data_IF_170938250972
#
_entry.id   IF_170938250972
#
_cell.length_a   1.000
_cell.length_b   1.000
_cell.length_c   1.000
_cell.angle_alpha   90.00
_cell.angle_beta   90.00
_cell.angle_gamma   90.00
#
_symmetry.space_group_name_H-M   'P 1'
#
loop_
_entity.id
_entity.type
_entity.pdbx_description
1 polymer ?
#
# COMPACT_ATOMS: atom_id res chain seq x y z
N UNK A 1 -9.34 0.55 21.73
CA UNK A 1 -9.29 0.42 22.91
C UNK A 1 -8.34 0.91 23.94
N UNK A 2 -7.38 0.33 23.27
CA UNK A 2 -5.91 1.29 24.15
C UNK A 2 -5.52 2.43 24.15
N UNK A 3 -5.37 3.31 22.90
CA UNK A 3 -5.47 4.90 22.21
C UNK A 3 -6.86 5.05 21.17
N UNK A 4 -7.61 6.21 21.22
CA UNK A 4 -8.29 6.62 20.63
C UNK A 4 -7.69 6.92 19.49
N UNK A 5 -8.66 7.52 18.04
CA UNK A 5 -7.99 8.01 16.47
C UNK A 5 -8.86 9.20 16.94
N UNK A 6 -8.20 10.25 15.91
CA UNK A 6 -8.91 11.43 15.67
C UNK A 6 -9.67 11.52 14.32
N UNK A 7 -10.12 12.68 14.80
CA UNK A 7 -10.91 13.03 13.26
C UNK A 7 -10.19 14.22 12.15
N UNK A 8 -9.37 13.91 11.35
CA UNK A 8 -8.60 14.50 10.48
C UNK A 8 -9.39 15.51 9.76
N UNK A 9 -10.84 15.42 9.53
CA UNK A 9 -11.71 16.45 9.07
C UNK A 9 -11.98 17.25 10.13
N UNK A 10 -12.72 17.30 11.36
CA UNK A 10 -13.17 18.03 12.27
C UNK A 10 -12.33 18.50 12.97
N UNK A 11 -10.89 17.89 13.30
CA UNK A 11 -9.89 17.70 14.40
C UNK A 11 -8.63 18.00 13.49
N UNK A 12 -8.81 18.37 12.51
CA UNK A 12 -7.70 18.73 11.37
C UNK A 12 -6.60 19.82 11.69
N UNK A 13 -6.99 20.55 12.76
CA UNK A 13 -6.43 21.76 13.21
C UNK A 13 -5.07 21.49 14.31
N UNK A 14 -5.11 20.30 14.87
CA UNK A 14 -4.57 19.51 15.20
C UNK A 14 -3.03 18.58 14.94
N UNK A 15 -3.25 18.53 13.94
CA UNK A 15 -2.42 17.52 12.62
C UNK A 15 -1.52 18.50 12.12
N UNK A 16 -0.47 17.86 11.67
CA UNK A 16 0.11 18.79 10.46
C UNK A 16 1.41 17.69 9.50
N UNK A 17 1.19 17.89 8.63
CA UNK A 17 2.35 17.22 7.71
C UNK A 17 3.70 17.87 7.02
N UNK A 18 4.03 18.93 7.82
CA UNK A 18 5.07 19.74 8.27
C UNK A 18 6.65 18.49 8.19
N UNK A 19 7.38 18.75 7.25
CA UNK A 19 8.68 18.19 7.41
C UNK A 19 10.15 19.09 7.51
N UNK A 20 10.87 18.72 8.22
CA UNK A 20 12.09 19.49 8.04
C UNK A 20 13.21 18.29 7.40
N UNK A 21 14.23 18.86 6.06
CA UNK A 21 15.17 18.19 5.82
C UNK A 21 16.23 19.12 5.84
N UNK A 22 17.40 18.48 6.38
CA UNK A 22 18.43 18.40 6.61
C UNK A 22 19.15 17.81 7.77
N UNK A 23 20.61 18.23 8.09
CA UNK A 23 20.89 17.34 9.11
C UNK A 23 20.06 17.93 10.75
N UNK A 24 19.95 17.12 11.71
CA UNK A 24 19.28 17.34 13.00
C UNK A 24 20.45 17.35 14.16
N UNK A 25 19.94 18.47 14.68
CA UNK A 25 21.79 19.17 15.40
C UNK A 25 21.12 18.53 17.03
N UNK A 26 22.01 18.71 17.92
CA UNK A 26 22.06 18.00 19.13
C UNK A 26 20.55 18.89 20.06
N UNK A 27 19.67 17.90 20.68
CA UNK A 27 18.56 18.47 21.27
C UNK A 27 18.74 19.01 22.74
N UNK A 28 20.41 18.63 22.88
CA UNK A 28 20.69 19.00 24.43
C UNK A 28 21.49 20.73 24.27
N UNK A 29 21.44 20.85 22.84
CA UNK A 29 22.19 22.47 23.04
C UNK A 29 21.76 22.98 22.65
N UNK A 30 21.31 24.26 22.96
CA UNK A 30 20.45 25.68 21.77
C UNK A 30 21.44 26.63 21.10
N UNK A 31 21.33 26.44 19.94
CA UNK A 31 21.84 26.98 18.92
C UNK A 31 20.94 27.45 17.52
N UNK A 32 21.74 28.67 16.80
CA UNK A 32 21.12 28.75 15.26
C UNK A 32 21.55 27.29 14.66
N UNK A 33 22.25 26.77 14.42
CA UNK A 33 22.72 25.53 13.48
C UNK A 33 21.99 24.57 13.72
N UNK A 34 20.91 24.59 14.82
CA UNK A 34 19.39 23.74 15.11
C UNK A 34 18.16 24.30 14.12
N UNK A 35 18.14 25.18 13.79
CA UNK A 35 17.34 25.84 12.70
C UNK A 35 17.56 25.75 11.46
N UNK A 36 18.48 25.76 10.94
CA UNK A 36 19.53 25.45 9.39
C UNK A 36 19.08 24.07 8.96
N UNK A 37 17.89 24.05 8.37
CA UNK A 37 17.38 23.12 7.73
C UNK A 37 15.92 23.31 6.68
N UNK A 38 15.43 23.29 6.03
CA UNK A 38 14.57 23.28 5.27
C UNK A 38 12.91 23.01 5.22
N UNK A 39 12.20 24.02 5.84
CA UNK A 39 11.14 23.50 6.21
C UNK A 39 10.43 22.82 5.12
N UNK A 40 9.20 22.05 4.92
CA UNK A 40 8.40 21.73 3.81
C UNK A 40 7.21 21.52 4.29
N UNK A 41 6.30 22.36 3.89
CA UNK A 41 4.42 22.37 4.16
C UNK A 41 3.84 20.82 4.58
N UNK A 42 4.39 20.02 3.36
CA UNK A 42 3.73 18.64 3.06
C UNK A 42 5.10 17.82 2.36
N UNK A 43 5.06 16.52 2.90
CA UNK A 43 6.09 15.41 2.36
C UNK A 43 5.68 15.09 0.67
N UNK A 44 4.60 15.76 0.51
CA UNK A 44 4.93 15.60 -1.28
C UNK A 44 5.10 16.49 -2.11
N UNK A 45 6.37 16.15 -2.55
CA UNK A 45 7.31 17.50 -3.74
C UNK A 45 6.28 17.14 -5.16
N UNK A 46 6.71 18.38 -5.77
CA UNK A 46 6.18 18.41 -7.17
C UNK A 46 7.94 18.76 -7.60
N UNK A 47 7.81 18.24 -9.19
CA UNK A 47 9.13 18.64 -9.66
C UNK A 47 10.44 19.89 -9.46
N UNK A 48 9.61 20.79 -9.11
CA UNK A 48 10.22 22.15 -8.92
C UNK A 48 10.79 22.24 -7.83
N UNK A 49 10.10 22.17 -6.82
CA UNK A 49 10.89 21.76 -5.14
C UNK A 49 11.63 20.83 -5.21
N UNK A 50 11.94 19.69 -5.67
CA UNK A 50 12.84 18.78 -5.73
C UNK A 50 13.56 19.90 -6.26
N UNK A 51 13.98 20.43 -7.37
CA UNK A 51 14.99 21.07 -7.91
C UNK A 51 15.54 22.25 -7.89
N UNK A 52 14.35 22.27 -6.49
CA UNK A 52 15.30 23.94 -5.53
C UNK A 52 16.29 23.02 -4.19
N UNK A 53 15.88 22.04 -4.17
CA UNK A 53 16.47 21.21 -3.11
C UNK A 53 17.20 20.54 -3.51
N UNK A 54 17.76 20.34 -4.85
CA UNK A 54 18.92 19.53 -5.31
C UNK A 54 19.71 20.87 -5.84
N UNK A 55 19.20 21.82 -5.62
CA UNK A 55 20.81 23.07 -5.27
C UNK A 55 20.79 24.06 -4.52
N UNK A 56 20.21 23.28 -3.35
CA UNK A 56 20.65 23.78 -1.91
C UNK A 56 21.82 23.39 -1.81
N UNK A 57 23.37 24.53 -1.67
CA UNK A 57 24.35 24.33 -1.44
C UNK A 57 24.38 23.86 0.39
N UNK A 58 23.95 24.24 0.87
CA UNK A 58 23.96 23.53 2.45
C UNK A 58 23.59 21.98 2.98
N UNK A 59 22.49 21.86 1.99
CA UNK A 59 21.84 20.22 1.88
C UNK A 59 22.90 19.23 1.13
N UNK A 60 23.83 20.09 0.29
CA UNK A 60 24.88 19.23 -0.37
C UNK A 60 24.25 17.59 -1.01
N UNK A 61 22.89 18.05 -1.91
CA UNK A 61 22.35 16.99 -2.05
C UNK A 61 22.61 15.98 -2.86
N UNK A 62 23.28 14.49 -2.78
CA UNK A 62 23.65 13.62 -3.40
C UNK A 62 21.97 12.28 -4.43
N UNK A 63 22.45 12.54 -5.69
CA UNK A 63 21.59 11.74 -6.44
C UNK A 63 22.05 10.42 -6.15
N UNK A 64 21.16 9.24 -6.05
CA UNK A 64 21.53 7.89 -5.72
C UNK A 64 20.43 7.09 -7.08
N UNK A 65 20.81 6.32 -7.61
CA UNK A 65 20.28 5.83 -8.59
C UNK A 65 20.00 4.54 -8.45
N UNK A 66 18.54 4.16 -8.16
CA UNK A 66 17.82 2.65 -7.64
C UNK A 66 17.85 1.79 -8.38
N UNK A 67 18.59 1.44 -9.32
CA UNK A 67 18.59 0.50 -10.19
C UNK A 67 19.58 -0.93 -10.03
N UNK A 68 19.28 -1.82 -10.63
CA UNK A 68 20.02 -3.37 -10.38
C UNK A 68 20.45 -3.67 -11.72
N UNK A 69 21.71 -3.98 -11.96
CA UNK A 69 21.91 -5.02 -13.58
C UNK A 69 21.67 -6.32 -13.11
N UNK A 70 21.01 -7.49 -13.89
CA UNK A 70 20.95 -8.62 -14.19
C UNK A 70 21.70 -9.12 -15.38
N UNK A 71 22.33 -9.10 -15.75
CA UNK A 71 23.35 -9.04 -16.92
C UNK A 71 24.51 -10.36 -16.19
N UNK A 72 24.81 -10.25 -15.07
CA UNK A 72 25.06 -11.43 -14.53
C UNK A 72 24.50 -12.26 -14.02
N UNK A 73 23.40 -12.51 -14.17
CA UNK A 73 22.43 -13.73 -13.37
C UNK A 73 21.41 -12.54 -11.89
N UNK A 74 20.31 -12.87 -12.19
CA UNK A 74 18.98 -12.72 -11.26
C UNK A 74 19.41 -12.73 -9.74
N UNK A 75 20.36 -13.76 -9.43
CA UNK A 75 20.22 -14.25 -7.88
C UNK A 75 21.18 -13.37 -7.39
N UNK A 76 20.86 -12.89 -6.39
CA UNK A 76 21.89 -12.17 -5.59
C UNK A 76 22.07 -10.91 -6.06
N UNK A 77 21.58 -10.39 -7.50
CA UNK A 77 21.75 -8.97 -8.05
C UNK A 77 21.05 -7.81 -7.08
N UNK A 78 19.61 -7.87 -6.56
CA UNK A 78 18.85 -6.91 -5.62
C UNK A 78 19.23 -6.52 -4.81
N UNK A 79 19.83 -7.84 -4.00
CA UNK A 79 20.30 -7.91 -2.72
C UNK A 79 22.15 -6.88 -2.89
N UNK A 80 22.61 -7.38 -3.98
CA UNK A 80 24.18 -6.63 -3.69
C UNK A 80 23.71 -5.08 -4.59
N UNK A 81 22.81 -4.81 -5.40
CA UNK A 81 22.73 -3.61 -5.71
C UNK A 81 22.03 -2.34 -4.17
N UNK A 82 21.21 -3.10 -3.20
CA UNK A 82 21.19 -2.65 -2.23
C UNK A 82 22.24 -2.22 -1.26
N UNK A 83 22.89 -3.40 -0.84
CA UNK A 83 24.17 -3.14 -0.23
C UNK A 83 24.83 -2.10 -0.92
N UNK A 84 25.33 -1.83 -2.01
CA UNK A 84 25.94 -1.16 -2.86
C UNK A 84 25.40 0.10 -2.79
N UNK A 85 24.14 0.38 -2.30
CA UNK A 85 23.32 1.69 -1.92
C UNK A 85 23.48 2.03 -1.19
N UNK A 86 23.80 1.28 -0.25
CA UNK A 86 23.67 1.49 1.46
C UNK A 86 25.56 2.04 1.79
N UNK A 87 25.66 1.70 1.08
CA UNK A 87 27.65 2.06 1.04
C UNK A 87 27.58 3.31 0.92
N UNK A 88 26.93 3.73 -0.99
CA UNK A 88 27.40 5.01 -1.58
C UNK A 88 26.35 6.01 -0.36
N UNK A 89 25.42 5.65 0.10
CA UNK A 89 24.82 6.60 1.26
C UNK A 89 25.43 6.63 2.57
N UNK A 90 26.14 6.23 2.34
CA UNK A 90 27.01 6.04 3.91
C UNK A 90 28.38 6.92 3.52
N UNK A 91 28.66 6.86 2.44
CA UNK A 91 30.13 7.18 2.01
C UNK A 91 29.68 8.87 2.07
N UNK A 92 28.17 9.53 1.33
CA UNK A 92 27.86 10.40 0.85
C UNK A 92 27.72 11.37 1.96
N UNK A 93 27.02 10.73 2.82
CA UNK A 93 26.52 11.41 4.49
C UNK A 93 28.23 11.75 5.41
N UNK A 94 29.23 10.59 5.20
CA UNK A 94 30.41 11.24 5.47
C UNK A 94 31.32 12.14 5.04
N UNK A 95 30.75 12.28 3.54
CA UNK A 95 31.05 13.32 3.32
C UNK A 95 30.14 14.79 3.34
N UNK A 96 29.57 14.45 4.14
CA UNK A 96 28.99 15.90 4.15
C UNK A 96 27.31 16.17 3.75
N UNK A 97 27.06 14.77 2.96
CA UNK A 97 25.49 14.88 2.49
C UNK A 97 24.39 15.47 3.35
N UNK A 98 23.95 16.62 3.17
CA UNK A 98 22.69 16.35 4.18
C UNK A 98 21.23 16.08 3.75
N UNK A 99 21.42 15.54 1.86
CA UNK A 99 20.42 15.06 1.13
C UNK A 99 20.53 13.65 0.70
N UNK A 100 19.84 12.71 0.93
CA UNK A 100 20.02 11.80 -0.23
C UNK A 100 18.80 11.48 -1.02
N UNK A 101 18.94 11.89 -1.99
CA UNK A 101 17.66 11.16 -3.10
C UNK A 101 17.95 9.95 -3.70
N UNK A 102 17.36 9.28 -3.59
CA UNK A 102 17.08 7.79 -4.21
C UNK A 102 16.02 8.21 -5.29
N UNK A 103 16.56 7.93 -6.82
CA UNK A 103 15.87 7.89 -7.88
C UNK A 103 15.26 7.25 -8.85
N UNK A 104 14.76 6.95 -9.25
CA UNK A 104 13.96 5.73 -10.15
C UNK A 104 14.30 5.89 -12.11
N UNK A 105 14.14 7.95 -11.47
CA UNK A 105 14.17 8.68 -13.11
C UNK A 105 15.61 7.75 -13.98
N UNK A 106 15.63 7.70 -14.93
CA UNK A 106 16.61 7.71 -16.17
C UNK A 106 15.55 8.17 -17.37
N UNK A 107 16.87 8.36 -18.22
CA UNK A 107 16.95 8.84 -19.85
C UNK A 107 16.22 8.00 -20.58
N UNK A 108 16.84 6.85 -20.42
CA UNK A 108 17.00 5.30 -21.00
C UNK A 108 16.61 4.26 -20.39
N UNK A 109 15.30 3.93 -20.59
CA UNK A 109 15.45 2.43 -19.61
C UNK A 109 16.19 1.07 -20.50
N UNK A 110 16.60 0.34 -19.35
CA UNK A 110 17.31 -0.60 -20.17
C UNK A 110 16.53 -2.04 -19.85
N UNK A 111 16.65 -3.19 -20.67
CA UNK A 111 15.79 -4.53 -20.39
C UNK A 111 16.52 -5.35 -19.28
N UNK A 112 17.78 -4.84 -19.26
CA UNK A 112 18.68 -5.82 -17.80
C UNK A 112 19.04 -4.78 -16.52
N UNK A 113 18.33 -3.85 -16.93
CA UNK A 113 18.00 -2.79 -15.62
C UNK A 113 17.00 -2.36 -14.62
N UNK A 114 16.65 -3.67 -14.05
CA UNK A 114 15.20 -3.25 -13.22
C UNK A 114 15.56 -2.27 -11.95
N UNK A 115 14.53 -1.42 -12.04
CA UNK A 115 14.40 -0.62 -10.87
C UNK A 115 14.36 -1.06 -9.38
N UNK A 116 15.22 -1.19 -8.55
CA UNK A 116 14.87 -1.64 -6.98
C UNK A 116 13.47 -1.33 -6.34
N UNK A 117 12.33 -1.79 -6.06
CA UNK A 117 11.83 -1.34 -5.49
C UNK A 117 11.83 -0.27 -4.55
N UNK A 118 11.14 0.86 -4.50
CA UNK A 118 11.23 2.09 -3.65
C UNK A 118 11.49 1.77 -2.16
N UNK A 119 10.37 1.56 -1.93
CA UNK A 119 9.91 1.39 -0.52
C UNK A 119 11.14 0.50 0.13
N UNK A 120 11.90 -0.72 -0.35
CA UNK A 120 12.59 -1.38 -0.30
C UNK A 120 14.09 -0.83 0.05
N UNK A 121 14.54 0.29 -1.25
CA UNK A 121 15.82 0.92 -0.98
C UNK A 121 15.45 1.91 0.01
N UNK A 122 14.21 2.46 0.27
CA UNK A 122 14.33 3.92 1.27
C UNK A 122 14.88 3.00 2.58
N UNK A 123 13.69 2.12 2.84
CA UNK A 123 13.76 1.18 3.88
C UNK A 123 15.23 0.73 4.53
N UNK A 124 15.99 0.26 3.56
CA UNK A 124 17.59 -0.82 3.34
C UNK A 124 18.41 0.95 3.76
N UNK A 125 18.30 1.49 2.85
CA UNK A 125 19.35 2.82 3.31
C UNK A 125 18.94 3.56 4.82
N UNK A 126 17.65 3.82 5.20
CA UNK A 126 17.09 4.15 6.46
C UNK A 126 17.66 3.22 7.60
N UNK A 127 17.36 2.20 7.79
CA UNK A 127 18.35 1.08 8.26
C UNK A 127 19.31 1.13 8.64
N UNK A 128 20.21 0.67 7.80
CA UNK A 128 22.09 1.24 7.20
C UNK A 128 22.33 2.41 8.19
N UNK A 129 21.99 3.53 8.03
CA UNK A 129 22.16 4.51 8.28
C UNK A 129 21.88 4.74 9.87
N UNK A 130 20.74 4.32 10.79
CA UNK A 130 20.41 4.07 11.92
C UNK A 130 21.34 3.53 12.48
N UNK A 131 22.28 2.33 12.06
CA UNK A 131 22.81 1.06 12.53
C UNK A 131 24.30 1.91 12.70
N UNK A 132 24.71 2.96 11.36
CA UNK A 132 26.13 3.66 11.57
C UNK A 132 26.05 4.76 12.30
N UNK A 133 25.33 5.26 13.17
CA UNK A 133 25.03 6.53 13.54
C UNK A 133 25.12 7.51 12.87
N UNK A 134 24.55 7.27 11.37
CA UNK A 134 24.58 8.73 10.43
C UNK A 134 23.11 8.97 9.88
N UNK A 135 22.04 8.44 10.34
CA UNK A 135 20.64 9.07 10.05
C UNK A 135 20.21 10.43 10.49
N UNK A 136 20.86 10.62 11.51
CA UNK A 136 20.45 12.02 11.75
C UNK A 136 21.45 12.96 11.26
N UNK A 137 22.63 12.75 10.33
CA UNK A 137 23.39 13.75 9.56
C UNK A 137 22.46 14.08 8.07
N UNK A 138 21.10 13.25 7.68
CA UNK A 138 21.06 13.29 6.44
C UNK A 138 19.29 12.93 6.08
N UNK A 139 18.60 14.27 5.52
CA UNK A 139 17.50 13.30 5.09
C UNK A 139 17.34 12.12 3.97
N UNK A 140 16.24 11.77 3.67
CA UNK A 140 16.25 10.39 2.78
C UNK A 140 14.73 11.38 2.03
N UNK A 141 14.68 11.56 0.30
CA UNK A 141 13.86 12.06 -0.62
C UNK A 141 13.55 11.22 -1.61
N UNK A 142 12.56 10.68 -1.48
CA UNK A 142 12.26 9.31 -3.07
C UNK A 142 11.76 9.87 -3.93
N UNK A 143 12.34 9.88 -5.25
CA UNK A 143 12.25 10.69 -6.27
C UNK A 143 11.31 9.18 -7.61
N UNK A 144 10.53 9.25 -7.18
CA UNK A 144 10.22 7.76 -7.86
C UNK A 144 8.78 7.77 -8.26
N UNK A 145 9.11 6.37 -9.30
CA UNK A 145 7.54 6.36 -10.70
C UNK A 145 6.55 5.34 -9.45
N UNK A 146 7.42 4.95 -8.93
CA UNK A 146 6.48 3.79 -8.35
C UNK A 146 5.43 4.57 -7.06
N UNK A 147 5.24 5.77 -6.60
CA UNK A 147 4.05 5.70 -5.81
C UNK A 147 3.51 6.84 -6.24
N UNK A 148 1.97 6.63 -6.05
CA UNK A 148 0.87 7.16 -6.72
C UNK A 148 -0.60 6.79 -5.64
N UNK A 149 -0.42 6.09 -4.65
CA UNK A 149 -1.78 5.94 -3.86
C UNK A 149 -1.23 6.45 -2.33
N UNK A 150 -1.97 6.42 -1.43
CA UNK A 150 -2.37 7.51 -0.32
C UNK A 150 -1.16 6.63 1.20
N UNK A 151 -1.43 4.77 0.49
CA UNK A 151 -0.92 3.64 1.27
C UNK A 151 0.99 3.77 1.24
N UNK A 152 1.01 4.04 -0.47
CA UNK A 152 2.56 3.59 -0.56
C UNK A 152 3.40 5.54 -0.26
N UNK A 153 3.10 6.06 0.03
CA UNK A 153 3.14 7.65 0.83
C UNK A 153 3.37 7.49 1.92
N UNK A 154 2.28 6.87 2.86
CA UNK A 154 2.63 6.43 4.17
C UNK A 154 3.75 5.34 4.43
N UNK A 155 3.93 4.44 3.55
CA UNK A 155 4.91 3.70 3.92
C UNK A 155 6.23 3.83 3.60
N UNK A 156 6.10 4.72 2.83
CA UNK A 156 7.31 5.24 2.23
C UNK A 156 8.13 6.23 3.58
N UNK A 157 7.02 7.02 3.99
CA UNK A 157 7.27 7.58 5.02
C UNK A 157 7.59 6.93 5.87
N UNK A 158 6.48 5.95 6.89
CA UNK A 158 6.65 5.09 8.18
C UNK A 158 8.43 4.51 7.93
N UNK A 159 8.75 4.09 6.89
CA UNK A 159 10.27 3.17 6.70
C UNK A 159 10.91 3.92 6.27
N UNK A 160 11.34 5.51 6.79
CA UNK A 160 12.36 6.71 7.14
C UNK A 160 12.25 7.54 5.90
N UNK A 161 11.57 7.63 4.84
CA UNK A 161 11.68 8.76 3.60
C UNK A 161 10.76 9.86 4.34
N UNK A 162 11.59 11.14 4.13
CA UNK A 162 11.38 12.58 4.83
C UNK A 162 10.55 13.35 3.78
N UNK A 163 10.82 13.08 2.63
CA UNK A 163 9.99 13.69 1.41
C UNK A 163 10.16 12.83 0.14
N UNK A 164 8.59 12.92 -0.83
CA UNK A 164 8.66 11.99 -1.74
C UNK A 164 7.88 13.06 -3.12
N UNK A 165 8.79 12.91 -4.01
CA UNK A 165 8.65 13.47 -5.77
C UNK A 165 8.31 12.60 -6.13
N UNK A 166 6.72 11.95 -6.29
CA UNK A 166 5.82 11.23 -7.05
C UNK A 166 5.97 11.40 -8.73
N UNK A 167 6.78 11.65 -9.34
CA UNK A 167 7.13 12.12 -10.72
C UNK A 167 6.14 11.53 -11.62
N UNK A 168 6.32 9.91 -11.80
CA UNK A 168 5.38 9.61 -12.95
C UNK A 168 3.58 9.64 -12.27
N UNK A 169 3.50 9.95 -11.40
CA UNK A 169 2.11 9.68 -10.74
C UNK A 169 1.76 11.18 -11.53
N UNK A 170 2.34 12.49 -10.96
CA UNK A 170 2.74 13.66 -11.68
C UNK A 170 2.01 13.90 -13.15
N UNK A 171 2.87 13.26 -13.73
CA UNK A 171 2.49 12.91 -15.29
C UNK A 171 1.79 12.30 -15.61
N UNK A 172 1.35 11.61 -14.99
CA UNK A 172 0.08 10.34 -15.22
C UNK A 172 -1.13 11.74 -14.99
N UNK A 173 -1.03 12.48 -13.71
CA UNK A 173 -1.88 13.97 -14.16
C UNK A 173 -2.15 14.62 -15.69
N UNK A 174 -0.98 15.06 -15.75
CA UNK A 174 -0.46 15.65 -17.03
C UNK A 174 -1.38 14.76 -18.26
N UNK A 175 -0.86 13.73 -18.24
CA UNK A 175 -1.40 13.05 -19.49
C UNK A 175 -2.84 12.46 -19.51
N UNK A 176 -3.48 11.80 -18.38
CA UNK A 176 -4.95 11.34 -17.95
C UNK A 176 -5.76 13.17 -18.38
N UNK A 177 -5.31 14.35 -17.93
CA UNK A 177 -6.01 15.84 -18.67
C UNK A 177 -5.76 15.97 -19.69
N UNK A 178 -4.29 15.32 -20.48
CA UNK A 178 -4.66 15.74 -22.03
C UNK A 178 -4.95 14.49 -22.91
N UNK A 179 -5.25 13.42 -22.17
CA UNK A 179 -6.23 12.52 -23.26
C UNK A 179 -7.42 13.47 -24.03
N UNK A 180 -7.48 13.03 -25.16
CA UNK A 180 -8.70 13.00 -25.61
C UNK A 180 -9.56 12.86 -25.00
N UNK A 181 -9.79 11.66 -24.26
CA UNK A 181 -11.36 10.77 -23.59
C UNK A 181 -11.70 12.20 -22.49
N UNK A 182 -10.95 12.84 -22.01
CA UNK A 182 -11.08 13.61 -20.88
C UNK A 182 -11.54 15.02 -21.22
N UNK A 183 -10.74 15.46 -21.92
CA UNK A 183 -11.16 16.63 -23.07
C UNK A 183 -12.57 16.53 -23.49
N UNK A 184 -13.07 15.35 -24.10
CA UNK A 184 -14.39 15.39 -24.63
C UNK A 184 -15.55 15.51 -23.44
N UNK A 185 -15.02 14.79 -22.47
CA UNK A 185 -16.07 14.86 -21.27
C UNK A 185 -16.02 16.15 -20.30
N UNK A 186 -15.19 16.68 -20.57
CA UNK A 186 -15.13 18.34 -20.00
C UNK A 186 -16.05 19.09 -21.32
N UNK A 187 -15.56 18.83 -22.54
CA UNK A 187 -16.47 20.03 -23.45
C UNK A 187 -18.01 19.47 -23.63
N UNK A 188 -17.71 18.19 -23.26
CA UNK A 188 -19.75 17.67 -23.20
C UNK A 188 -20.26 17.91 -21.81
N UNK A 189 -19.62 18.56 -21.04
CA UNK A 189 -20.46 18.63 -19.29
C UNK A 189 -20.17 17.58 -18.46
N UNK A 190 -19.64 16.25 -19.09
CA UNK A 190 -19.63 15.27 -17.96
C UNK A 190 -18.90 15.27 -17.03
N UNK A 191 -18.14 16.19 -16.92
CA UNK A 191 -16.58 16.68 -16.03
C UNK A 191 -16.49 18.13 -15.52
N UNK A 192 -16.33 18.57 -14.55
CA UNK A 192 -16.06 19.74 -14.23
C UNK A 192 -14.29 19.79 -15.17
N UNK A 193 -14.23 21.09 -15.80
CA UNK A 193 -13.16 21.57 -16.71
C UNK A 193 -12.13 22.14 -15.36
N UNK A 194 -11.06 21.50 -15.40
CA UNK A 194 -9.55 21.32 -14.51
C UNK A 194 -8.62 21.93 -15.57
N UNK A 195 -7.20 22.63 -14.96
CA UNK A 195 -6.56 23.03 -15.57
C UNK A 195 -5.29 21.97 -15.53
N UNK A 196 -4.10 21.72 -16.19
CA UNK A 196 -3.07 20.70 -15.57
C UNK A 196 -2.40 20.91 -14.38
N UNK A 197 -2.06 22.05 -13.63
CA UNK A 197 -1.58 22.60 -12.63
C UNK A 197 -2.85 22.36 -11.37
N UNK A 198 -4.38 22.37 -12.10
CA UNK A 198 -5.32 22.24 -10.97
C UNK A 198 -5.30 20.49 -10.68
N UNK A 199 -5.30 20.01 -11.72
CA UNK A 199 -5.17 18.04 -11.55
C UNK A 199 -4.09 17.81 -10.93
N UNK A 200 -2.90 18.36 -10.99
CA UNK A 200 -2.00 18.10 -9.99
C UNK A 200 -2.29 18.18 -8.84
N UNK A 201 -2.67 19.47 -8.36
CA UNK A 201 -2.81 19.89 -7.13
C UNK A 201 -3.96 19.27 -6.39
N UNK A 202 -5.05 18.73 -7.40
CA UNK A 202 -6.07 18.09 -6.41
C UNK A 202 -5.43 16.73 -5.95
N UNK A 203 -4.38 16.27 -6.89
CA UNK A 203 -3.89 14.37 -6.51
C UNK A 203 -3.08 15.27 -5.42
N UNK A 204 -2.08 15.83 -5.29
CA UNK A 204 -1.24 16.40 -4.01
C UNK A 204 -2.36 16.47 -2.61
N UNK A 205 -3.51 17.22 -3.08
CA UNK A 205 -4.35 17.50 -2.13
C UNK A 205 -4.84 16.01 -1.46
N UNK A 206 -5.47 15.20 -2.29
CA UNK A 206 -5.90 13.61 -2.20
C UNK A 206 -4.80 13.05 -1.32
N UNK A 207 -3.63 13.32 -1.31
CA UNK A 207 -2.54 12.75 -1.06
C UNK A 207 -2.69 12.89 0.55
N UNK A 208 -2.00 14.12 0.69
CA UNK A 208 -1.71 14.90 1.51
C UNK A 208 -3.44 14.72 3.01
N UNK A 209 -4.98 14.98 2.31
CA UNK A 209 -6.06 14.40 3.03
C UNK A 209 -6.01 12.90 3.56
N UNK A 210 -5.23 12.00 2.69
CA UNK A 210 -4.91 10.43 2.69
C UNK A 210 -4.15 10.16 3.71
N UNK A 211 -2.92 11.05 4.04
CA UNK A 211 -1.95 10.92 5.12
C UNK A 211 -2.43 11.35 6.12
N UNK A 212 -3.09 12.37 6.19
CA UNK A 212 -4.09 12.59 7.76
C UNK A 212 -4.55 11.91 8.42
N UNK A 213 -5.53 11.24 7.38
CA UNK A 213 -6.76 10.09 7.63
C UNK A 213 -6.00 8.81 8.15
N UNK A 214 -4.66 8.18 7.24
CA UNK A 214 -4.39 7.36 7.80
C UNK A 214 -3.51 7.65 9.53
N UNK A 215 -2.83 8.58 9.43
CA UNK A 215 -2.54 9.10 10.84
C UNK A 215 -3.26 8.79 11.92
N UNK A 216 -4.80 9.69 11.83
CA UNK A 216 -5.19 10.02 12.64
C UNK A 216 -5.74 8.13 12.75
N UNK A 217 -6.20 7.06 11.87
CA UNK A 217 -6.25 5.54 12.79
C UNK A 217 -5.48 5.31 13.98
N UNK A 218 -4.18 5.47 14.13
CA UNK A 218 -3.79 5.83 15.52
C UNK A 218 -3.83 6.81 16.35
N UNK A 219 -4.13 7.60 16.05
CA UNK A 219 -4.41 8.68 16.79
C UNK A 219 -2.82 9.91 17.01
N UNK A 220 -2.34 9.65 15.92
CA UNK A 220 -0.98 10.42 15.60
C UNK A 220 -1.26 11.65 14.50
N UNK A 221 -0.95 12.13 15.56
CA UNK A 221 -0.87 13.90 14.92
C UNK A 221 0.05 14.68 13.76
N UNK A 222 1.32 14.48 14.31
CA UNK A 222 2.60 15.07 13.85
C UNK A 222 3.07 13.97 12.85
N UNK A 223 3.40 14.20 11.66
CA UNK A 223 4.03 13.33 10.36
C UNK A 223 5.47 13.19 10.84
N UNK A 224 6.02 14.11 11.68
CA UNK A 224 7.11 13.64 12.25
C UNK A 224 7.37 12.85 13.37
N UNK A 225 6.15 12.64 13.45
CA UNK A 225 6.53 11.05 14.73
C UNK A 225 6.09 10.09 13.87
N UNK A 226 5.30 10.32 12.58
CA UNK A 226 5.33 8.85 12.16
C UNK A 226 6.42 8.44 10.91
N UNK A 227 7.32 9.57 11.02
CA UNK A 227 8.54 9.19 10.13
C UNK A 227 9.12 8.47 10.88
N UNK A 228 9.52 6.58 10.05
CA UNK A 228 10.71 5.86 10.65
C UNK A 228 9.64 5.29 12.13
N UNK A 229 8.42 5.51 12.14
CA UNK A 229 7.69 4.44 13.17
C UNK A 229 7.19 3.31 12.75
N UNK A 230 7.08 3.06 11.52
CA UNK A 230 7.03 1.74 11.36
C UNK A 230 5.10 1.35 11.93
N UNK A 231 4.47 2.03 11.60
CA UNK A 231 3.27 1.68 11.76
C UNK A 231 2.39 0.81 10.90
N UNK A 232 3.20 -0.93 10.77
CA UNK A 232 2.67 -1.52 9.56
C UNK A 232 2.70 -2.95 10.39
N UNK A 233 2.27 -3.76 9.38
CA UNK A 233 2.30 -5.23 9.90
C UNK A 233 2.69 -6.18 8.57
N UNK A 234 3.96 -6.84 8.27
CA UNK A 234 4.44 -7.83 7.26
C UNK A 234 3.40 -9.08 6.99
N UNK A 235 3.10 -9.08 6.18
CA UNK A 235 2.10 -10.27 5.59
C UNK A 235 2.77 -10.97 3.84
N UNK A 236 3.61 -11.80 3.86
CA UNK A 236 4.01 -12.11 3.21
C UNK A 236 5.72 -11.86 2.82
N UNK A 237 6.60 -11.33 3.36
CA UNK A 237 7.79 -11.24 3.52
C UNK A 237 8.79 -11.56 4.27
N UNK A 238 9.56 -12.63 3.74
CA UNK A 238 10.64 -13.13 4.69
C UNK A 238 11.57 -12.59 5.24
N UNK A 239 11.96 -13.41 6.44
CA UNK A 239 12.92 -12.52 7.52
C UNK A 239 14.15 -11.99 6.82
N UNK A 240 14.74 -12.52 6.03
CA UNK A 240 15.69 -11.80 5.29
C UNK A 240 15.35 -10.30 4.83
N UNK A 241 14.44 -10.22 4.24
CA UNK A 241 13.71 -8.64 3.60
C UNK A 241 13.89 -7.76 4.94
N UNK A 242 13.06 -8.58 5.67
CA UNK A 242 12.29 -7.62 6.80
C UNK A 242 13.79 -7.28 7.87
N UNK A 243 14.76 -7.85 7.87
CA UNK A 243 16.20 -7.44 9.08
C UNK A 243 16.66 -6.47 7.97
N UNK A 244 16.75 -6.58 6.38
CA UNK A 244 17.55 -5.75 5.34
C UNK A 244 16.90 -4.52 5.50
N UNK A 245 16.06 -4.52 6.02
CA UNK A 245 15.03 -2.85 5.18
C UNK A 245 13.60 -2.70 6.31
N UNK A 246 13.04 -3.16 6.85
CA UNK A 246 12.17 -3.23 7.78
C UNK A 246 12.27 -3.76 9.04
N UNK A 247 13.46 -3.44 9.87
CA UNK A 247 13.95 -4.37 10.73
C UNK A 247 12.66 -3.57 11.88
N UNK A 248 12.44 -4.59 13.09
CA UNK A 248 11.49 -3.74 13.71
C UNK A 248 10.17 -4.39 13.46
N UNK A 249 9.70 -4.66 12.27
CA UNK A 249 8.24 -4.46 11.92
C UNK A 249 7.74 -6.51 12.13
N UNK A 250 6.53 -6.22 12.18
CA UNK A 250 6.40 -7.58 12.78
C UNK A 250 5.64 -8.23 11.04
N UNK A 251 6.51 -10.05 11.26
CA UNK A 251 6.16 -10.64 10.12
C UNK A 251 6.36 -12.06 10.39
N UNK A 252 4.80 -12.05 10.85
CA UNK A 252 4.67 -13.42 11.97
C UNK A 252 4.64 -15.11 10.76
N UNK A 253 4.40 -14.92 9.24
CA UNK A 253 3.78 -15.70 8.35
C UNK A 253 5.47 -16.22 7.59
N UNK A 254 6.09 -15.07 7.41
CA UNK A 254 7.28 -15.32 6.74
C UNK A 254 6.76 -15.25 5.32
N UNK A 255 7.68 -15.65 4.00
CA UNK A 255 7.34 -15.20 2.72
C UNK A 255 8.58 -14.95 1.76
N UNK A 256 8.38 -14.18 0.83
CA UNK A 256 8.85 -13.66 -0.30
C UNK A 256 10.83 -13.48 0.40
N UNK A 257 11.72 -14.33 -0.18
CA UNK A 257 12.80 -14.10 -0.31
C UNK A 257 13.55 -12.28 -1.18
N UNK A 258 14.37 -12.31 -1.02
CA UNK A 258 15.27 -11.16 -1.80
C UNK A 258 15.33 -11.88 -3.43
N UNK A 259 15.73 -12.76 -3.54
CA UNK A 259 15.64 -13.18 -4.77
C UNK A 259 14.48 -13.47 -5.10
N UNK A 260 13.38 -13.50 -4.98
CA UNK A 260 12.06 -13.80 -5.32
C UNK A 260 11.64 -12.28 -5.72
N UNK A 261 11.69 -11.39 -4.86
CA UNK A 261 11.75 -10.06 -5.26
C UNK A 261 12.26 -9.76 -6.07
N UNK A 262 13.31 -10.16 -6.45
CA UNK A 262 14.02 -10.06 -7.90
C UNK A 262 13.33 -10.01 -8.70
N UNK A 263 13.10 -11.35 -9.04
CA UNK A 263 12.44 -12.44 -10.04
C UNK A 263 10.82 -11.31 -10.41
N UNK A 264 10.20 -11.16 -9.29
CA UNK A 264 8.43 -10.46 -9.24
C UNK A 264 9.32 -9.07 -9.82
N UNK A 265 10.11 -8.15 -9.66
CA UNK A 265 10.66 -6.89 -10.38
C UNK A 265 10.80 -6.95 -11.28
N UNK A 266 12.05 -7.90 -12.16
CA UNK A 266 11.89 -8.43 -13.22
C UNK A 266 10.59 -8.59 -13.94
N UNK A 267 9.61 -9.46 -13.72
CA UNK A 267 8.04 -10.03 -14.51
C UNK A 267 7.42 -9.02 -14.92
N UNK A 268 7.43 -7.36 -14.28
CA UNK A 268 6.80 -6.33 -14.28
C UNK A 268 7.64 -5.44 -15.07
N UNK A 269 9.47 -5.39 -14.79
CA UNK A 269 10.29 -4.83 -15.95
C UNK A 269 10.25 -5.28 -17.70
N UNK A 270 10.19 -6.61 -17.73
CA UNK A 270 10.20 -6.78 -18.97
C UNK A 270 8.61 -6.58 -19.87
N UNK A 271 7.80 -6.35 -19.40
CA UNK A 271 6.83 -6.26 -19.66
C UNK A 271 6.83 -4.96 -20.22
N UNK A 272 7.07 -3.78 -20.11
CA UNK A 272 7.39 -2.33 -20.43
C UNK A 272 8.42 -2.82 -21.54
N UNK A 273 9.04 -3.54 -22.22
CA UNK A 273 9.77 -3.90 -23.08
C UNK A 273 9.46 -5.03 -24.18
N UNK A 274 8.30 -4.99 -24.27
CA UNK A 274 7.22 -6.15 -25.11
C UNK A 274 6.41 -5.43 -25.68
N UNK A 275 5.94 -5.26 -27.34
CA UNK A 275 5.33 -4.35 -28.20
C UNK A 275 3.56 -4.58 -27.98
N UNK A 276 3.49 -5.79 -27.10
CA UNK A 276 1.98 -5.48 -27.21
C UNK A 276 1.60 -4.74 -25.58
N UNK A 277 2.21 -5.26 -24.51
CA UNK A 277 2.13 -4.86 -23.43
C UNK A 277 2.34 -3.17 -23.32
N UNK A 278 3.03 -2.74 -24.08
CA UNK A 278 3.52 -1.12 -23.97
C UNK A 278 2.19 -0.05 -24.85
N UNK A 279 1.16 -0.89 -25.24
CA UNK A 279 0.48 -0.35 -25.89
C UNK A 279 -0.72 0.35 -24.86
N UNK A 280 -1.06 -0.43 -23.82
CA UNK A 280 -1.82 -0.12 -22.59
C UNK A 280 -1.93 -0.82 -21.48
N UNK A 281 -1.76 0.21 -20.38
CA UNK A 281 -1.80 -0.96 -19.11
C UNK A 281 -2.80 -2.18 -19.09
N UNK A 282 -2.62 -3.15 -18.36
CA UNK A 282 -3.36 -4.12 -18.56
C UNK A 282 -4.33 -4.00 -17.11
N UNK A 283 -5.70 -4.42 -17.55
CA UNK A 283 -6.48 -4.30 -16.30
C UNK A 283 -6.72 -5.84 -15.53
N UNK A 284 -5.37 -5.76 -14.02
CA UNK A 284 -6.18 -7.45 -13.64
C UNK A 284 -7.24 -7.46 -12.56
N UNK A 285 -8.51 -5.99 -12.81
CA UNK A 285 -9.78 -6.08 -11.73
C UNK A 285 -9.07 -6.56 -10.61
N UNK A 286 -8.26 -5.74 -9.42
CA UNK A 286 -7.88 -5.48 -8.41
C UNK A 286 -9.48 -5.18 -7.63
N UNK A 287 -10.08 -4.63 -8.23
CA UNK A 287 -11.53 -3.72 -7.19
C UNK A 287 -12.57 -4.20 -7.51
N UNK A 288 -12.40 -4.74 -8.87
CA UNK A 288 -13.72 -5.53 -9.47
C UNK A 288 -14.08 -6.71 -9.88
N UNK A 289 -14.32 -7.65 -9.70
CA UNK A 289 -14.03 -9.05 -11.07
C UNK A 289 -14.18 -8.95 -11.95
N UNK A 290 -13.39 -9.50 -12.91
CA UNK A 290 -13.58 -9.66 -14.56
C UNK A 290 -13.27 -10.94 -15.06
N UNK A 291 -13.74 -11.33 -15.82
CA UNK A 291 -13.14 -12.11 -16.59
C UNK A 291 -11.48 -12.06 -17.42
N UNK A 292 -10.74 -13.34 -16.85
CA UNK A 292 -9.51 -13.09 -16.47
C UNK A 292 -8.47 -12.39 -15.51
N UNK A 293 -9.11 -11.48 -14.86
CA UNK A 293 -8.51 -10.92 -14.09
C UNK A 293 -8.28 -12.03 -12.94
N UNK A 294 -7.86 -11.49 -11.54
CA UNK A 294 -7.10 -11.42 -10.05
C UNK A 294 -9.02 -12.50 -9.93
N UNK A 295 -8.60 -13.35 -8.76
CA UNK A 295 -9.86 -14.13 -8.55
C UNK A 295 -10.30 -13.22 -7.53
N UNK A 296 -11.84 -13.41 -7.35
CA UNK A 296 -12.51 -12.64 -6.23
C UNK A 296 -13.34 -13.35 -5.87
N UNK A 297 -13.28 -13.88 -4.40
CA UNK A 297 -14.09 -14.79 -3.70
C UNK A 297 -15.69 -14.78 -4.02
N UNK A 298 -15.99 -13.60 -3.39
CA UNK A 298 -17.45 -13.25 -4.36
C UNK A 298 -17.36 -12.26 -5.44
N UNK A 299 -18.00 -13.38 -6.91
CA UNK A 299 -17.87 -12.96 -7.97
C UNK A 299 -19.53 -13.34 -8.43
N UNK A 300 -19.92 -12.63 -9.76
CA UNK A 300 -21.23 -12.68 -10.17
C UNK A 300 -21.45 -14.33 -10.56
N UNK A 301 -20.53 -15.07 -10.73
CA UNK A 301 -20.89 -16.42 -10.75
C UNK A 301 -21.71 -17.27 -9.23
N UNK A 302 -20.46 -17.01 -8.70
CA UNK A 302 -20.56 -17.56 -6.97
C UNK A 302 -21.93 -17.35 -6.78
N UNK A 303 -22.18 -15.79 -6.69
CA UNK A 303 -23.87 -15.53 -6.15
C UNK A 303 -24.93 -15.96 -7.36
N UNK A 304 -24.80 -16.35 -8.20
CA UNK A 304 -25.89 -16.98 -8.96
C UNK A 304 -25.79 -18.57 -8.58
N UNK A 305 -25.11 -18.78 -8.70
CA UNK A 305 -24.74 -20.25 -8.31
C UNK A 305 -25.43 -20.79 -7.01
N UNK A 306 -25.53 -19.83 -5.66
CA UNK A 306 -26.01 -19.98 -4.70
C UNK A 306 -27.43 -19.72 -4.71
N UNK A 307 -27.73 -18.31 -5.14
CA UNK A 307 -29.10 -17.76 -5.51
C UNK A 307 -30.06 -19.31 -6.00
N UNK A 308 -29.31 -20.14 -6.81
CA UNK A 308 -29.98 -21.20 -7.59
C UNK A 308 -30.69 -21.74 -6.54
N UNK A 309 -29.42 -22.47 -6.21
CA UNK A 309 -29.20 -23.19 -4.63
C UNK A 309 -30.85 -22.91 -3.60
N UNK A 310 -30.85 -22.08 -3.25
CA UNK A 310 -31.41 -21.40 -2.26
C UNK A 310 -32.77 -21.66 -2.56
N UNK A 311 -33.33 -21.09 -4.24
CA UNK A 311 -34.50 -20.76 -4.27
C UNK A 311 -35.03 -21.87 -4.82
N UNK A 312 -34.34 -23.17 -5.57
CA UNK A 312 -35.20 -23.99 -6.20
C UNK A 312 -35.01 -25.12 -4.55
N UNK A 313 -34.06 -24.96 -3.41
CA UNK A 313 -34.31 -25.98 -2.22
C UNK A 313 -33.49 -27.21 -2.86
N UNK A 314 -32.37 -26.89 -3.55
CA UNK A 314 -32.12 -27.79 -4.64
C UNK A 314 -30.64 -28.76 -4.11
N UNK A 315 -30.28 -29.72 -3.49
CA UNK A 315 -29.61 -30.33 -3.46
C UNK A 315 -28.21 -30.60 -4.47
N UNK A 316 -28.81 -30.90 -5.80
CA UNK A 316 -27.91 -30.85 -6.92
C UNK A 316 -27.52 -29.46 -6.84
N UNK A 317 -28.35 -28.57 -6.99
CA UNK A 317 -27.84 -27.07 -7.27
C UNK A 317 -26.68 -26.48 -6.28
N UNK A 318 -27.34 -27.15 -4.84
CA UNK A 318 -26.05 -26.51 -3.79
C UNK A 318 -25.00 -27.51 -3.99
N UNK A 319 -24.67 -28.47 -4.44
CA UNK A 319 -23.54 -29.43 -4.92
C UNK A 319 -22.48 -28.59 -6.41
N UNK A 320 -22.94 -28.07 -6.91
CA UNK A 320 -22.60 -27.23 -8.20
C UNK A 320 -22.05 -26.30 -7.44
N UNK A 321 -22.44 -25.12 -6.29
CA UNK A 321 -21.83 -24.11 -5.83
C UNK A 321 -21.11 -24.14 -5.06
N UNK A 322 -21.10 -25.87 -4.18
CA UNK A 322 -19.89 -26.46 -3.78
C UNK A 322 -18.60 -26.82 -4.47
N UNK A 323 -18.81 -27.35 -5.35
CA UNK A 323 -17.61 -27.76 -6.71
C UNK A 323 -17.27 -26.34 -6.95
N UNK A 324 -17.68 -25.24 -7.57
CA UNK A 324 -17.09 -23.90 -8.17
C UNK A 324 -16.30 -23.51 -6.77
N UNK A 325 -16.83 -23.42 -5.27
CA UNK A 325 -15.83 -23.07 -4.39
C UNK A 325 -14.45 -24.26 -4.05
N UNK A 326 -14.81 -25.21 -4.81
CA UNK A 326 -13.97 -26.37 -4.04
C UNK A 326 -12.97 -26.20 -5.26
N UNK A 327 -13.02 -25.48 -6.07
CA UNK A 327 -12.31 -25.79 -7.59
C UNK A 327 -11.11 -24.33 -7.66
N UNK A 328 -11.36 -23.09 -6.86
CA UNK A 328 -10.95 -21.96 -6.88
C UNK A 328 -9.37 -22.13 -6.23
N UNK A 329 -8.58 -21.29 -6.76
CA UNK A 329 -7.26 -20.61 -6.35
C UNK A 329 -7.22 -20.93 -4.68
N UNK A 330 -5.91 -20.47 -4.32
CA UNK A 330 -5.41 -20.22 -2.64
C UNK A 330 -6.07 -18.76 -2.59
N UNK A 331 -6.81 -18.45 -1.83
CA UNK A 331 -6.73 -17.06 -1.77
C UNK A 331 -7.45 -16.84 -0.28
N UNK A 332 -7.34 -17.39 0.95
CA UNK A 332 -6.79 -16.89 2.28
C UNK A 332 -6.21 -17.67 3.03
N UNK A 333 -5.67 -17.58 4.27
CA UNK A 333 -4.55 -18.35 4.69
C UNK A 333 -5.07 -19.90 5.33
N UNK A 334 -6.93 -19.76 5.76
CA UNK A 334 -7.12 -20.83 6.14
C UNK A 334 -7.44 -21.83 4.76
N UNK A 335 -7.11 -21.60 3.51
CA UNK A 335 -7.09 -22.32 2.33
C UNK A 335 -5.81 -23.25 2.20
N UNK A 336 -4.71 -23.00 3.14
CA UNK A 336 -3.16 -23.10 3.10
C UNK A 336 -3.30 -24.67 4.43
N UNK A 337 -4.56 -24.54 4.68
CA UNK A 337 -4.75 -25.81 6.42
C UNK A 337 -5.53 -26.78 5.81
N UNK A 338 -5.08 -28.23 5.81
CA UNK A 338 -5.80 -29.29 6.25
C UNK A 338 -6.47 -29.85 7.74
N UNK A 339 -7.44 -30.10 7.55
CA UNK A 339 -8.17 -30.53 8.74
C UNK A 339 -7.74 -32.28 8.73
N UNK A 340 -6.70 -32.46 9.10
CA UNK A 340 -6.28 -34.45 9.35
C UNK A 340 -7.23 -34.17 11.19
N UNK A 341 -7.31 -35.97 11.30
CA UNK A 341 -8.17 -36.25 12.17
C UNK A 341 -7.97 -37.97 12.30
N UNK A 342 -7.24 -38.62 13.34
CA UNK A 342 -6.89 -39.84 13.61
C UNK A 342 -7.71 -40.86 14.35
N UNK A 343 -8.88 -39.79 14.73
CA UNK A 343 -10.15 -40.49 14.66
C UNK A 343 -11.45 -40.69 13.85
N UNK A 344 -11.77 -42.36 13.95
CA UNK A 344 -12.49 -43.07 13.00
C UNK A 344 -14.14 -42.04 13.02
N UNK A 345 -14.41 -41.62 11.68
CA UNK A 345 -15.48 -41.37 11.20
C UNK A 345 -16.78 -41.49 12.24
N UNK A 346 -17.75 -40.31 12.26
CA UNK A 346 -18.81 -41.12 13.33
C UNK A 346 -20.00 -40.90 12.10
N UNK A 347 -20.87 -41.84 12.37
CA UNK A 347 -22.32 -41.07 11.53
C UNK A 347 -23.07 -40.10 11.42
N UNK A 348 -23.36 -39.77 10.76
CA UNK A 348 -24.17 -38.05 10.35
C UNK A 348 -25.24 -37.87 11.76
N UNK A 349 -26.02 -38.73 11.89
CA UNK A 349 -26.77 -38.59 13.19
C UNK A 349 -26.39 -38.84 14.68
N UNK A 350 -24.93 -38.99 14.63
CA UNK A 350 -24.31 -39.02 16.11
C UNK A 350 -23.90 -36.84 16.27
N UNK A 351 -23.61 -36.12 14.94
CA UNK A 351 -23.16 -34.83 14.98
C UNK A 351 -24.38 -34.33 15.81
N UNK A 352 -23.97 -32.81 16.25
CA UNK A 352 -24.80 -32.16 16.90
C UNK A 352 -26.05 -31.90 15.04
N UNK A 353 -27.48 -31.28 15.88
CA UNK A 353 -28.07 -31.09 14.99
C UNK A 353 -28.04 -30.00 14.55
N UNK A 354 -28.36 -29.92 13.43
CA UNK A 354 -28.55 -27.98 12.34
C UNK A 354 -29.40 -27.36 13.11
N UNK A 355 -30.42 -27.58 13.74
CA UNK A 355 -31.08 -26.40 15.16
C UNK A 355 -30.27 -25.89 15.74
N UNK A 356 -29.33 -26.66 16.80
CA UNK A 356 -28.24 -26.30 17.50
C UNK A 356 -27.41 -25.52 17.12
N UNK A 357 -26.60 -25.73 15.60
CA UNK A 357 -25.41 -25.37 15.66
C UNK A 357 -25.81 -23.83 14.87
N UNK A 358 -26.75 -23.37 14.17
CA UNK A 358 -27.27 -22.74 13.55
C UNK A 358 -27.57 -21.07 14.91
N UNK A 359 -27.85 -21.30 16.17
CA UNK A 359 -28.02 -20.64 16.96
C UNK A 359 -27.06 -20.08 17.48
N UNK A 360 -25.57 -20.76 16.86
CA UNK A 360 -23.91 -19.96 16.92
C UNK A 360 -23.83 -19.00 15.90
N UNK A 361 -24.83 -19.00 15.02
CA UNK A 361 -24.59 -17.99 13.87
C UNK A 361 -24.58 -16.33 13.99
N UNK A 362 -24.10 -15.26 13.31
CA UNK A 362 -24.36 -14.13 13.84
C UNK A 362 -24.61 -13.26 12.20
N UNK A 363 -25.52 -12.50 11.91
CA UNK A 363 -25.16 -11.82 10.32
C UNK A 363 -24.27 -10.80 10.01
N UNK A 364 -23.66 -10.43 11.18
CA UNK A 364 -23.28 -9.09 12.00
C UNK A 364 -23.78 -8.05 11.79
N UNK A 365 -23.46 -6.81 11.69
CA UNK A 365 -24.18 -5.39 11.60
C UNK A 365 -24.03 -4.80 10.31
N UNK A 366 -25.32 -4.41 10.23
CA UNK A 366 -25.32 -4.07 8.87
C UNK A 366 -26.26 -2.70 8.87
N UNK A 367 -25.85 -1.84 9.30
CA UNK A 367 -26.75 -0.44 9.33
C UNK A 367 -27.87 0.04 8.40
N UNK A 368 -28.72 0.56 8.87
CA UNK A 368 -30.13 0.67 8.13
C UNK A 368 -29.73 2.27 7.42
N UNK A 369 -29.83 2.33 6.29
CA UNK A 369 -29.59 3.49 5.31
C UNK A 369 -27.95 2.72 4.25
N UNK A 370 -27.41 2.04 4.74
CA UNK A 370 -26.31 1.09 4.13
C UNK A 370 -26.84 -0.07 3.27
N UNK A 371 -28.05 -0.15 3.81
CA UNK A 371 -28.30 -1.34 3.31
C UNK A 371 -30.65 -1.02 3.21
N UNK A 372 -31.09 -1.85 2.47
CA UNK A 372 -32.64 -1.29 2.30
C UNK A 372 -33.06 -2.02 3.57
N UNK A 373 -34.63 -1.02 3.77
CA UNK A 373 -35.07 -1.52 4.97
C UNK A 373 -35.83 -3.18 5.05
N UNK A 374 -36.33 -3.79 3.72
CA UNK A 374 -36.30 -4.64 3.44
C UNK A 374 -35.02 -5.82 3.58
N UNK A 375 -34.08 -5.64 3.51
CA UNK A 375 -32.85 -6.16 3.33
C UNK A 375 -33.02 -6.54 4.85
N UNK A 376 -32.82 -5.94 5.62
CA UNK A 376 -32.56 -5.13 7.30
C UNK A 376 -33.65 -6.02 7.72
N UNK A 377 -34.69 -5.78 7.48
CA UNK A 377 -35.76 -6.77 8.64
C UNK A 377 -36.03 -8.41 8.02
N UNK A 378 -35.61 -8.81 6.35
CA UNK A 378 -35.82 -10.19 6.15
C UNK A 378 -34.76 -10.88 7.22
N UNK A 379 -33.75 -9.95 7.02
CA UNK A 379 -32.37 -10.74 7.57
C UNK A 379 -32.66 -10.92 9.27
N UNK A 380 -32.96 -9.70 9.92
CA UNK A 380 -33.76 -10.12 11.49
C UNK A 380 -34.78 -11.22 11.95
N UNK A 381 -36.00 -10.93 10.60
CA UNK A 381 -36.76 -12.06 10.43
C UNK A 381 -36.58 -13.50 10.37
N UNK A 382 -35.40 -13.97 9.84
CA UNK A 382 -34.67 -14.94 9.45
C UNK A 382 -33.62 -15.96 10.11
N UNK A 383 -32.94 -14.60 11.55
CA UNK A 383 -31.85 -14.75 12.59
C UNK A 383 -33.28 -15.53 13.31
N UNK A 384 -33.92 -14.48 13.60
CA UNK A 384 -34.92 -15.30 14.76
C UNK A 384 -35.81 -16.21 14.83
N UNK A 385 -36.22 -16.84 13.89
CA UNK A 385 -36.69 -17.96 13.42
C UNK A 385 -35.93 -19.17 13.38
N UNK A 386 -34.87 -18.98 13.42
CA UNK A 386 -33.70 -19.77 13.72
C UNK A 386 -32.90 -19.73 15.01
N UNK A 387 -33.50 -19.09 15.86
CA UNK A 387 -32.67 -18.77 17.07
C UNK A 387 -31.48 -18.63 16.86
N UNK A 388 -30.88 -17.91 15.68
CA UNK A 388 -29.69 -17.10 15.99
C UNK A 388 -29.84 -15.56 15.93
N UNK A 389 -28.52 -15.14 15.89
CA UNK A 389 -28.36 -13.60 15.85
C UNK A 389 -28.29 -12.48 14.86
N UNK A 390 -29.05 -11.50 14.72
CA UNK A 390 -29.08 -10.35 14.10
C UNK A 390 -28.40 -9.04 14.55
N UNK A 391 -28.01 -8.43 13.93
CA UNK A 391 -27.03 -6.79 14.68
C UNK A 391 -27.93 -5.59 13.69
N UNK A 392 -28.07 -4.83 14.10
CA UNK A 392 -29.12 -3.18 13.87
C UNK A 392 -27.90 -2.61 13.27
N UNK A 393 -26.69 -2.74 13.47
CA UNK A 393 -25.42 -1.85 13.05
C UNK A 393 -25.02 -0.47 13.54
N UNK A 394 -25.04 0.27 12.76
CA UNK A 394 -24.52 1.93 13.80
C UNK A 394 -25.85 3.20 13.53
N UNK A 395 -27.02 2.58 12.54
CA UNK A 395 -27.72 3.20 11.93
C UNK A 395 -29.06 3.57 12.82
N UNK A 396 -29.06 3.30 13.86
CA UNK A 396 -30.25 2.73 14.39
C UNK A 396 -31.06 1.69 14.09
N UNK A 397 -32.36 1.11 14.83
CA UNK A 397 -33.13 0.17 14.40
C UNK A 397 -34.51 0.42 14.19
#
# INVERSE_FOLDING_TARGET
VTNPAIDPLREGLVMSLEVNIGKRGNILEVGPENADQVTLSSPVLNEGELESLLKDPKLKPKVLSTYFNIRKGLDGSLENAIKALCEEADAAVRSGSQLLVLSDRSEALEPTRPAVPILLAVGAIHQHLIQNGLRMSASIVADTAQCFSTHQFACLIGYGASAICPYLALETCRQWRLSNKTVNLMRNGKMPTVTIEQAQRNFIKAVKSGLLKILSKMGISLLSSYCGAQIFEIYGLGQEVVDLAFCGSVSKIGGLTLNELGRETLSFWVRAFSEDTAKRLENFGFIQSRPGGEFHANNPEMSKLLHKAIREKSDNAYTIYQQHLASRPVNVLRDLVELKSERTPIPIGKVEPATSIVERFCTGGMSLGAISRETHEAIAIAMNRIGGKSNSGEGGE
#
